data_IF_671683443582
#
_entry.id   IF_671683443582
#
_cell.length_a   1.000
_cell.length_b   1.000
_cell.length_c   1.000
_cell.angle_alpha   90.00
_cell.angle_beta   90.00
_cell.angle_gamma   90.00
#
_symmetry.space_group_name_H-M   'P 1'
#
loop_
_entity.id
_entity.type
_entity.pdbx_description
1 polymer ?
#
# COMPACT_ATOMS: atom_id res chain seq x y z
N UNK A 1 -0.86 -19.58 13.48
CA UNK A 1 -0.92 -20.91 12.75
C UNK A 1 0.58 -21.05 11.92
N UNK A 2 2.08 -21.18 12.54
CA UNK A 2 2.61 -21.06 11.19
C UNK A 2 2.81 -22.60 10.46
N UNK A 3 2.96 -22.11 8.97
CA UNK A 3 3.38 -23.19 8.32
C UNK A 3 4.35 -24.18 7.86
N UNK A 4 5.11 -24.41 8.62
CA UNK A 4 6.26 -25.05 8.33
C UNK A 4 6.16 -26.28 7.36
N UNK A 5 7.22 -25.65 5.76
CA UNK A 5 7.65 -26.41 4.74
C UNK A 5 8.82 -27.56 5.33
N UNK A 6 9.09 -28.87 4.81
CA UNK A 6 9.94 -29.42 4.96
C UNK A 6 10.29 -30.09 3.42
N UNK A 7 12.10 -29.43 3.50
CA UNK A 7 12.21 -29.97 2.19
C UNK A 7 12.95 -31.48 2.29
N UNK A 8 13.30 -32.43 1.17
CA UNK A 8 13.75 -33.71 0.73
C UNK A 8 14.93 -34.29 1.97
N UNK A 9 15.72 -33.13 2.47
CA UNK A 9 17.23 -33.35 2.98
C UNK A 9 16.26 -32.89 4.89
N UNK A 10 14.87 -32.81 5.22
CA UNK A 10 15.29 -32.87 6.23
C UNK A 10 15.24 -31.07 7.54
N UNK A 11 16.11 -30.37 6.36
CA UNK A 11 16.61 -29.44 7.04
C UNK A 11 15.25 -28.37 7.21
N UNK A 12 14.99 -27.86 8.43
CA UNK A 12 14.37 -26.86 8.35
C UNK A 12 15.13 -25.47 7.59
N UNK A 13 14.46 -25.03 6.60
CA UNK A 13 14.56 -23.63 5.94
C UNK A 13 13.41 -22.96 6.50
N UNK A 14 13.76 -21.94 7.03
CA UNK A 14 13.33 -20.81 7.45
C UNK A 14 12.68 -20.07 6.40
N UNK A 15 11.73 -20.06 5.42
CA UNK A 15 11.87 -19.39 4.15
C UNK A 15 11.69 -17.80 4.58
N UNK A 16 12.81 -17.66 4.56
CA UNK A 16 13.28 -15.86 4.15
C UNK A 16 12.18 -15.27 3.47
N UNK A 17 11.54 -14.80 4.56
CA UNK A 17 10.76 -13.53 4.03
C UNK A 17 11.39 -12.21 3.53
N UNK A 18 11.72 -12.65 2.78
CA UNK A 18 12.02 -11.45 1.45
C UNK A 18 11.41 -10.35 2.16
N UNK A 19 12.48 -8.98 3.03
CA UNK A 19 11.84 -8.33 3.09
C UNK A 19 11.42 -7.04 2.40
N UNK A 20 9.62 -7.71 2.14
CA UNK A 20 9.06 -6.55 1.32
C UNK A 20 9.33 -5.45 1.89
N UNK A 21 10.64 -4.67 0.90
CA UNK A 21 10.80 -3.39 1.35
C UNK A 21 10.02 -2.31 0.67
N UNK A 22 9.04 -1.89 1.30
CA UNK A 22 8.16 -0.49 0.87
C UNK A 22 8.86 0.21 -0.14
N UNK A 23 8.68 0.03 -1.45
CA UNK A 23 9.04 1.62 -2.42
C UNK A 23 8.74 2.98 -1.85
N UNK A 24 7.39 2.95 -1.94
CA UNK A 24 6.70 4.33 -0.82
C UNK A 24 5.60 3.80 0.06
N UNK A 25 5.12 4.61 1.16
CA UNK A 25 4.11 4.28 1.66
C UNK A 25 3.35 5.60 2.16
N UNK A 26 1.77 5.34 2.03
CA UNK A 26 0.71 6.34 2.17
C UNK A 26 0.81 6.80 3.64
N UNK A 27 1.53 7.68 4.53
CA UNK A 27 1.29 7.91 5.99
C UNK A 27 -0.08 8.55 6.28
N UNK A 28 -0.43 9.42 5.14
CA UNK A 28 -1.02 10.56 5.69
C UNK A 28 -2.39 9.65 5.48
N UNK A 29 -2.89 8.26 4.86
CA UNK A 29 -3.83 7.47 4.57
C UNK A 29 -4.46 7.38 6.01
N UNK A 30 -3.67 6.48 6.81
CA UNK A 30 -3.35 6.17 8.19
C UNK A 30 -3.78 6.89 8.96
N UNK A 31 -3.74 8.42 8.85
CA UNK A 31 -4.03 9.49 9.77
C UNK A 31 -4.97 10.04 9.52
N UNK A 32 -6.08 9.88 8.07
CA UNK A 32 -7.13 10.23 7.70
C UNK A 32 -8.38 9.58 7.64
N UNK A 33 -8.05 8.15 7.61
CA UNK A 33 -8.82 7.03 7.50
C UNK A 33 -8.50 6.31 8.58
N UNK A 34 -9.88 5.61 8.81
CA UNK A 34 -9.86 3.75 9.75
C UNK A 34 -10.00 2.62 8.74
N UNK A 35 -9.07 1.86 8.61
CA UNK A 35 -8.86 1.09 7.47
C UNK A 35 -9.25 -0.15 8.62
N UNK A 36 -10.52 -0.42 7.66
CA UNK A 36 -11.26 -2.10 8.06
C UNK A 36 -10.37 -3.11 7.54
N UNK A 37 -9.82 -3.26 6.62
CA UNK A 37 -9.73 -4.37 5.60
C UNK A 37 -8.42 -3.72 4.87
N UNK A 38 -7.45 -5.09 4.36
CA UNK A 38 -6.49 -4.64 3.44
C UNK A 38 -6.26 -5.91 1.85
N UNK A 39 -6.06 -5.57 1.01
CA UNK A 39 -6.41 -6.11 -0.07
C UNK A 39 -4.92 -6.28 -1.07
N UNK A 40 -4.31 -7.25 -1.24
CA UNK A 40 -2.94 -6.86 -1.93
C UNK A 40 -3.47 -7.21 -3.61
N UNK A 41 -2.93 -6.16 -4.33
CA UNK A 41 -3.05 -5.72 -5.46
C UNK A 41 -1.95 -5.78 -6.51
N UNK A 42 -1.76 -6.55 -7.59
CA UNK A 42 -0.77 -6.77 -8.95
C UNK A 42 -1.06 -5.26 -9.30
N UNK A 43 -0.32 -4.61 -10.27
CA UNK A 43 -0.21 -3.30 -10.84
C UNK A 43 0.40 -3.61 -12.57
N UNK A 44 -0.70 -3.12 -13.56
CA UNK A 44 -0.11 -3.28 -14.94
C UNK A 44 0.69 -1.82 -14.86
N UNK A 45 1.75 -2.00 -15.19
CA UNK A 45 2.98 -0.80 -15.08
C UNK A 45 3.58 -1.10 -16.57
N UNK A 46 4.62 0.31 -17.14
CA UNK A 46 5.01 0.30 -18.00
C UNK A 46 6.47 0.20 -17.65
N UNK A 47 7.81 -0.24 -18.01
CA UNK A 47 8.74 -0.85 -17.83
C UNK A 47 9.73 0.55 -17.42
N UNK A 48 9.56 1.65 -17.89
CA UNK A 48 10.48 3.29 -17.70
C UNK A 48 9.75 3.31 -15.97
N UNK A 49 8.18 2.93 -16.07
CA UNK A 49 7.63 3.37 -14.23
C UNK A 49 8.13 2.31 -13.29
N UNK A 50 8.59 0.85 -13.87
CA UNK A 50 9.18 -0.56 -13.11
C UNK A 50 10.35 0.19 -12.34
N UNK A 51 11.03 0.59 -13.42
CA UNK A 51 12.64 1.13 -13.06
C UNK A 51 12.88 2.46 -12.24
N UNK A 52 11.37 3.37 -12.44
CA UNK A 52 10.95 4.20 -11.45
C UNK A 52 10.72 4.27 -9.94
N UNK A 53 9.78 2.72 -9.69
CA UNK A 53 9.56 2.33 -8.68
C UNK A 53 10.95 1.62 -7.97
N UNK A 54 11.89 0.83 -8.74
CA UNK A 54 12.96 0.23 -8.26
C UNK A 54 13.91 1.88 -7.39
N UNK A 55 13.94 2.64 -8.09
CA UNK A 55 14.67 4.09 -7.46
C UNK A 55 13.52 4.47 -6.59
N UNK A 56 12.56 4.36 -6.54
CA UNK A 56 11.40 5.59 -4.98
C UNK A 56 11.09 6.00 -5.58
N UNK A 57 11.02 6.31 -6.81
CA UNK A 57 10.29 7.54 -7.14
C UNK A 57 9.07 7.48 -7.45
N UNK A 58 8.25 7.40 -6.35
CA UNK A 58 6.61 7.35 -6.39
C UNK A 58 6.12 8.10 -5.50
N UNK A 59 4.84 8.52 -5.43
CA UNK A 59 4.07 9.17 -4.42
C UNK A 59 2.98 8.82 -4.26
N UNK A 60 2.23 8.37 -3.15
CA UNK A 60 1.26 7.63 -3.23
C UNK A 60 -0.61 8.88 -2.08
N UNK A 61 0.50 10.01 -2.20
CA UNK A 61 -0.20 11.21 -0.91
C UNK A 61 -1.33 11.51 -2.19
N UNK A 62 -2.89 11.40 -1.46
CA UNK A 62 -4.04 11.94 -2.46
C UNK A 62 -4.38 10.72 -3.25
N UNK A 63 -3.89 9.61 -3.34
CA UNK A 63 -4.48 8.66 -4.39
C UNK A 63 -5.51 8.07 -4.01
N UNK A 64 -6.50 7.10 -4.64
CA UNK A 64 -7.32 6.65 -4.52
C UNK A 64 -7.45 5.43 -5.85
N UNK A 65 -8.16 4.64 -4.98
CA UNK A 65 -8.73 3.46 -6.09
C UNK A 65 -10.30 3.25 -6.47
N UNK A 66 -10.31 2.48 -7.48
CA UNK A 66 -11.97 2.95 -8.49
C UNK A 66 -12.00 1.63 -8.82
N UNK A 67 -13.61 0.95 -9.22
CA UNK A 67 -14.15 -0.23 -9.31
C UNK A 67 -14.78 0.33 -10.08
N UNK A 68 -14.68 0.19 -12.03
CA UNK A 68 -15.29 0.07 -13.19
C UNK A 68 -14.91 -0.70 -14.10
N UNK A 69 -15.98 -0.93 -14.34
CA UNK A 69 -16.37 -2.43 -15.37
C UNK A 69 -16.44 -3.07 -15.05
N UNK A 70 -16.15 -3.83 -13.94
CA UNK A 70 -15.59 -5.08 -13.05
C UNK A 70 -14.29 -4.77 -12.79
N UNK A 71 -13.16 -4.03 -13.00
CA UNK A 71 -12.04 -3.77 -12.84
C UNK A 71 -11.50 -2.78 -11.97
N UNK A 72 -10.41 -2.45 -11.47
CA UNK A 72 -9.88 -2.00 -10.68
C UNK A 72 -8.79 -0.97 -10.56
N UNK A 73 -9.26 0.22 -10.80
CA UNK A 73 -8.05 1.41 -11.17
C UNK A 73 -7.47 2.25 -10.14
N UNK A 74 -6.21 2.43 -10.03
CA UNK A 74 -5.62 3.34 -8.91
C UNK A 74 -5.48 4.64 -9.96
N UNK A 75 -6.14 5.80 -9.42
CA UNK A 75 -5.84 7.10 -9.58
C UNK A 75 -4.99 8.20 -9.27
N UNK A 76 -4.69 9.24 -9.47
CA UNK A 76 -3.68 9.99 -8.70
C UNK A 76 -2.72 9.81 -7.90
N UNK A 77 -2.56 8.48 -8.47
CA UNK A 77 -0.72 7.71 -7.73
C UNK A 77 0.36 8.62 -8.60
N UNK A 78 1.16 9.25 -8.29
CA UNK A 78 2.24 9.62 -9.27
C UNK A 78 3.79 8.96 -9.27
N UNK A 79 3.92 8.41 -10.12
CA UNK A 79 5.19 7.91 -10.57
C UNK A 79 6.11 8.38 -11.16
N UNK A 80 7.07 9.16 -10.65
CA UNK A 80 8.16 10.36 -11.48
C UNK A 80 8.84 9.67 -12.77
N UNK A 81 8.94 10.56 -13.65
CA UNK A 81 9.60 9.89 -14.84
C UNK A 81 10.85 9.53 -14.63
N UNK A 82 11.44 8.40 -15.44
CA UNK A 82 12.36 7.36 -15.50
C UNK A 82 13.60 8.22 -15.92
N UNK A 83 14.47 8.90 -15.47
CA UNK A 83 15.75 9.92 -15.43
C UNK A 83 16.73 9.57 -16.97
N UNK A 84 16.43 7.83 -16.99
CA UNK A 84 17.46 8.04 -18.58
C UNK A 84 15.97 7.26 -19.67
N UNK A 85 15.01 7.12 -19.40
CA UNK A 85 13.87 7.37 -19.98
C UNK A 85 13.66 7.89 -21.45
N UNK A 86 13.82 9.40 -21.58
CA UNK A 86 13.86 10.03 -22.71
C UNK A 86 12.41 9.84 -22.85
N UNK A 87 11.92 9.75 -24.43
CA UNK A 87 11.09 9.89 -25.14
C UNK A 87 10.13 8.30 -24.65
N UNK A 88 10.60 7.46 -24.15
CA UNK A 88 9.42 6.74 -23.71
C UNK A 88 9.20 6.96 -22.14
N UNK A 89 9.41 7.82 -21.69
CA UNK A 89 8.45 8.14 -20.59
C UNK A 89 6.84 8.34 -20.59
N UNK A 90 6.62 7.74 -19.73
CA UNK A 90 5.07 8.04 -19.27
C UNK A 90 4.47 9.03 -18.59
N UNK A 91 3.50 9.48 -18.80
CA UNK A 91 2.48 10.27 -18.31
C UNK A 91 2.74 9.93 -16.42
N UNK A 92 3.14 10.80 -15.70
CA UNK A 92 3.53 10.29 -14.14
C UNK A 92 2.16 10.16 -13.57
N UNK A 93 0.75 10.71 -14.50
CA UNK A 93 -0.47 10.74 -13.34
C UNK A 93 -1.34 9.41 -14.26
N UNK A 94 -0.90 9.00 -15.24
CA UNK A 94 -1.36 8.22 -15.28
C UNK A 94 -2.41 7.12 -14.64
N UNK A 95 -3.89 6.53 -14.99
CA UNK A 95 -4.74 5.71 -14.40
C UNK A 95 -3.86 4.60 -14.75
N UNK A 96 -3.64 3.53 -13.34
CA UNK A 96 -2.98 1.88 -14.03
C UNK A 96 -4.06 0.98 -13.45
N UNK A 97 -4.25 0.31 -13.98
CA UNK A 97 -5.02 -0.77 -13.81
C UNK A 97 -4.43 -2.18 -12.91
N UNK A 98 -5.14 -2.16 -11.69
CA UNK A 98 -4.94 -3.39 -10.57
C UNK A 98 -5.67 -4.37 -11.20
N UNK A 99 -4.53 -5.43 -10.77
CA UNK A 99 -4.99 -7.44 -10.83
C UNK A 99 -5.08 -7.67 -9.74
N UNK A 100 -6.29 -8.20 -9.55
CA UNK A 100 -7.32 -8.89 -8.54
C UNK A 100 -7.94 -10.11 -9.46
N UNK A 101 -8.04 -10.72 -8.72
CA UNK A 101 -9.69 -11.74 -8.81
C UNK A 101 -11.11 -10.85 -8.64
N UNK A 102 -11.62 -11.40 -9.84
CA UNK A 102 -13.44 -10.85 -9.73
C UNK A 102 -13.71 -11.22 -8.78
N UNK A 103 -13.67 -12.40 -7.77
CA UNK A 103 -14.27 -12.31 -6.69
C UNK A 103 -14.07 -10.99 -5.78
N UNK A 104 -13.17 -10.72 -5.39
CA UNK A 104 -12.49 -10.03 -4.56
C UNK A 104 -12.94 -8.47 -4.69
N UNK A 105 -12.81 -8.29 -6.48
CA UNK A 105 -13.62 -6.95 -7.02
C UNK A 105 -14.97 -6.59 -6.71
N UNK A 106 -15.41 -7.87 -6.65
CA UNK A 106 -16.95 -7.88 -6.60
C UNK A 106 -17.40 -7.67 -4.72
N UNK A 107 -16.68 -8.37 -4.24
CA UNK A 107 -16.55 -8.21 -2.74
C UNK A 107 -16.15 -6.93 -1.52
N UNK A 108 -15.14 -6.47 -2.70
CA UNK A 108 -15.10 -4.95 -2.84
C UNK A 108 -16.00 -3.55 -2.60
N UNK A 109 -16.67 -3.67 -3.82
CA UNK A 109 -17.73 -2.68 -4.36
C UNK A 109 -18.97 -3.20 -3.80
N UNK A 110 -19.48 -3.95 -3.05
CA UNK A 110 -20.54 -4.49 -2.42
C UNK A 110 -20.14 -4.02 -1.06
N UNK A 111 -18.98 -3.66 -0.21
CA UNK A 111 -18.73 -3.42 0.84
C UNK A 111 -18.46 -1.69 0.78
N UNK A 112 -17.89 -0.92 -0.85
CA UNK A 112 -18.17 0.06 -1.08
C UNK A 112 -19.54 0.99 -0.80
N UNK A 113 -20.54 0.26 -1.70
CA UNK A 113 -21.71 0.22 -2.07
C UNK A 113 -22.65 0.40 -0.40
N UNK A 114 -22.69 -0.50 0.42
CA UNK A 114 -23.50 -0.47 1.69
C UNK A 114 -23.09 0.23 2.38
N UNK A 115 -21.21 0.36 2.85
CA UNK A 115 -20.97 0.79 4.12
C UNK A 115 -20.56 2.34 3.72
N UNK A 116 -20.26 2.74 2.67
CA UNK A 116 -19.68 4.24 2.26
C UNK A 116 -17.95 3.89 2.27
N UNK A 117 -17.46 3.27 2.60
CA UNK A 117 -15.92 2.65 1.85
C UNK A 117 -15.32 3.47 1.18
N UNK A 118 -14.25 3.81 1.51
CA UNK A 118 -13.23 4.03 -0.13
C UNK A 118 -11.77 3.19 -0.10
N UNK A 119 -11.15 3.25 -1.55
CA UNK A 119 -10.10 2.43 -1.30
C UNK A 119 -8.88 2.89 -1.71
N UNK A 120 -8.27 3.03 -0.59
CA UNK A 120 -6.75 3.75 -0.56
C UNK A 120 -5.72 2.80 -0.79
N UNK A 121 -4.36 3.41 -1.65
CA UNK A 121 -3.39 2.85 -1.27
C UNK A 121 -2.54 3.08 0.05
N UNK A 122 -1.88 1.79 0.26
CA UNK A 122 -1.32 2.37 1.52
C UNK A 122 -0.21 2.17 1.50
N UNK A 123 0.39 1.30 0.65
CA UNK A 123 2.38 0.69 -0.21
C UNK A 123 2.00 0.35 -1.33
N UNK A 124 3.36 0.52 -1.85
CA UNK A 124 3.95 0.16 -2.91
C UNK A 124 5.05 -1.23 -2.58
N UNK A 125 5.49 -2.20 -3.05
CA UNK A 125 6.07 -3.04 -2.61
C UNK A 125 6.71 -4.10 -3.81
N UNK A 126 7.64 -4.75 -4.00
CA UNK A 126 8.04 -5.79 -4.77
C UNK A 126 8.04 -6.94 -3.99
N UNK A 127 7.19 -7.85 -4.70
CA UNK A 127 7.19 -9.82 -4.63
C UNK A 127 7.74 -10.13 -5.52
N UNK A 128 8.93 -11.20 -5.94
CA UNK A 128 9.43 -11.79 -6.86
C UNK A 128 9.62 -10.69 -7.63
N UNK A 129 10.20 -9.69 -7.61
CA UNK A 129 10.16 -8.76 -9.02
C UNK A 129 8.97 -8.05 -9.54
N UNK A 130 7.82 -8.68 -8.97
CA UNK A 130 6.23 -8.20 -9.60
C UNK A 130 6.10 -6.70 -8.47
N UNK A 131 5.74 -6.25 -8.98
CA UNK A 131 4.76 -4.85 -8.21
C UNK A 131 3.77 -4.86 -7.55
N UNK A 132 3.75 -4.82 -6.16
CA UNK A 132 2.36 -5.19 -6.20
C UNK A 132 2.19 -4.09 -4.86
N UNK A 133 0.76 -3.71 -4.78
CA UNK A 133 0.03 -2.55 -4.23
C UNK A 133 -0.77 -2.84 -3.25
N UNK A 134 -0.61 -2.65 -1.54
CA UNK A 134 -2.02 -2.67 -0.91
C UNK A 134 -2.81 -1.78 -0.58
N UNK A 135 -3.97 -2.21 -0.73
CA UNK A 135 -5.05 -1.23 -0.52
C UNK A 135 -6.09 -1.47 0.49
N UNK A 136 -6.60 -0.43 1.08
CA UNK A 136 -7.16 -0.48 2.13
C UNK A 136 -8.15 0.01 1.91
N UNK A 137 -9.36 -0.64 2.56
CA UNK A 137 -10.98 -0.13 2.57
C UNK A 137 -11.04 0.54 4.08
N UNK A 138 -11.27 1.95 3.38
CA UNK A 138 -11.24 3.12 4.12
C UNK A 138 -12.35 3.71 4.64
N UNK A 139 -12.29 3.79 5.92
CA UNK A 139 -13.49 4.84 6.44
C UNK A 139 -13.07 6.35 6.57
N UNK A 140 -13.31 7.61 6.30
CA UNK A 140 -12.91 8.47 6.69
C UNK A 140 -13.20 8.89 8.34
N UNK A 141 -12.21 9.39 9.07
CA UNK A 141 -11.83 9.62 10.45
C UNK A 141 -12.60 11.35 9.90
N UNK A 142 -13.74 11.15 11.25
CA UNK A 142 -14.48 12.23 11.42
C UNK A 142 -13.11 13.62 12.38
N UNK A 143 -13.08 14.68 12.23
CA UNK A 143 -12.38 16.17 12.92
C UNK A 143 -11.78 15.36 14.34
N UNK A 144 -13.11 14.92 15.14
CA UNK A 144 -12.68 14.82 16.64
C UNK A 144 -11.99 13.34 16.81
N UNK A 145 -11.97 12.47 15.86
CA UNK A 145 -11.15 11.39 15.93
C UNK A 145 -9.74 11.22 15.13
N UNK A 146 -9.78 12.64 14.52
CA UNK A 146 -8.58 12.40 14.53
C UNK A 146 -7.67 13.75 14.98
N UNK A 147 -8.10 14.31 16.23
CA UNK A 147 -7.42 15.18 17.34
C UNK A 147 -7.08 14.08 18.45
N UNK A 148 -8.07 12.51 18.50
CA UNK A 148 -7.65 11.61 19.57
C UNK A 148 -6.48 10.66 19.15
N UNK A 149 -6.79 10.21 17.97
CA UNK A 149 -4.80 10.06 16.84
C UNK A 149 -3.88 10.25 17.29
N UNK A 150 -4.01 11.64 17.16
CA UNK A 150 -2.68 12.52 17.06
C UNK A 150 -2.14 12.97 18.86
N UNK A 151 -3.35 13.11 19.48
CA UNK A 151 -3.01 12.90 21.36
C UNK A 151 -2.50 11.51 21.55
N UNK A 152 -2.83 10.14 20.93
CA UNK A 152 -2.29 9.16 21.93
C UNK A 152 -0.51 9.02 20.66
N UNK A 153 -0.89 9.44 19.71
CA UNK A 153 0.69 9.08 19.03
C UNK A 153 1.49 9.97 19.45
N UNK A 154 1.55 11.38 20.25
CA UNK A 154 1.81 12.17 20.59
C UNK A 154 2.63 11.29 22.46
N UNK A 155 1.55 11.11 23.52
CA UNK A 155 1.96 10.38 24.40
C UNK A 155 2.22 9.23 24.53
N UNK A 156 2.37 8.39 23.49
CA UNK A 156 3.18 7.40 23.13
C UNK A 156 4.63 7.66 22.87
N UNK A 157 4.59 8.64 21.94
CA UNK A 157 6.24 9.00 21.82
C UNK A 157 6.75 9.67 23.47
N UNK A 158 6.21 10.17 24.21
CA UNK A 158 6.42 11.21 24.74
C UNK A 158 7.25 9.70 26.36
N UNK A 159 6.53 8.65 26.22
CA UNK A 159 6.13 7.62 27.09
C UNK A 159 7.90 6.88 26.49
N UNK A 160 7.96 6.84 25.37
CA UNK A 160 9.14 5.57 24.53
C UNK A 160 10.49 6.83 24.86
N UNK A 161 10.37 8.31 24.97
CA UNK A 161 11.35 8.90 25.24
C UNK A 161 11.48 8.77 26.48
N UNK A 162 10.91 8.74 27.40
CA UNK A 162 11.45 8.72 28.93
C UNK A 162 11.86 7.27 28.92
N UNK A 163 11.37 5.92 28.82
CA UNK A 163 11.77 5.01 28.90
C UNK A 163 13.35 4.83 28.28
N UNK A 164 13.50 5.59 26.67
CA UNK A 164 15.00 5.54 26.38
C UNK A 164 15.77 6.35 27.42
N UNK A 165 15.34 7.51 27.99
CA UNK A 165 15.90 8.36 28.67
C UNK A 165 16.61 7.45 30.27
N UNK A 166 15.34 6.49 30.56
CA UNK A 166 15.85 5.60 31.62
C UNK A 166 16.72 4.42 31.50
N UNK A 167 17.09 4.16 30.42
CA UNK A 167 17.81 2.78 29.70
C UNK A 167 19.30 3.20 29.68
N UNK A 168 19.71 4.80 29.80
CA UNK A 168 20.82 5.11 29.65
C UNK A 168 21.28 5.50 30.93
#
# INVERSE_FOLDING_TARGET
>A
MQSFSYNVDGRITMAEKEKDTAVTSNRKAYHDYFIEETVEAGMSLQGTEVKSLRLGLANLTDSYAIVKNEEMFLLNATISPYPMGNISNHDPLRTRKLLLHKEEIRKLTWKMTQKGFTLIPLKIYFVRGRAKVLIGLAKGKKAFDKRETIKEKESKREVERVVKERNR
#
